data_IF_020149233530
#
_entry.id   IF_020149233530
#
_cell.length_a   1.000
_cell.length_b   1.000
_cell.length_c   1.000
_cell.angle_alpha   90.00
_cell.angle_beta   90.00
_cell.angle_gamma   90.00
#
_symmetry.space_group_name_H-M   'P 1'
#
loop_
_entity.id
_entity.type
_entity.pdbx_description
1 polymer ?
#
# COMPACT_ATOMS: atom_id res chain seq x y z
N UNK A 1 10.76 16.70 -12.35
CA UNK A 1 11.00 17.98 -11.68
C UNK A 1 11.31 17.24 -10.03
N UNK A 2 12.15 18.11 -9.22
CA UNK A 2 11.73 18.01 -8.04
C UNK A 2 10.15 18.47 -7.47
N UNK A 3 9.90 17.64 -6.26
CA UNK A 3 8.06 18.34 -5.85
C UNK A 3 8.05 18.26 -4.83
N UNK A 4 7.98 18.83 -3.45
CA UNK A 4 7.60 18.71 -2.43
C UNK A 4 6.45 18.16 -1.96
N UNK A 5 6.13 17.23 -1.34
CA UNK A 5 4.47 16.96 -0.86
C UNK A 5 4.25 17.45 0.27
N UNK A 6 3.62 17.87 0.46
CA UNK A 6 2.77 17.97 2.18
C UNK A 6 1.99 16.88 2.21
N UNK A 7 2.15 16.63 3.43
CA UNK A 7 1.98 14.77 3.84
C UNK A 7 0.68 15.18 5.04
N UNK A 8 -0.47 14.38 5.02
CA UNK A 8 -0.83 15.12 6.42
C UNK A 8 -0.31 13.47 7.45
N UNK A 9 0.23 13.64 8.34
CA UNK A 9 0.94 12.74 9.12
C UNK A 9 -0.01 11.55 9.29
N UNK A 10 -1.35 11.84 9.62
CA UNK A 10 -2.87 11.17 10.52
C UNK A 10 -3.28 9.58 9.70
N UNK A 11 -2.61 10.23 8.36
CA UNK A 11 -3.37 8.96 7.29
C UNK A 11 -2.75 8.93 5.77
N UNK A 12 -1.45 9.75 6.06
CA UNK A 12 -0.25 10.31 4.75
C UNK A 12 -1.04 10.38 3.52
N UNK A 13 -2.23 11.20 3.35
CA UNK A 13 -2.40 11.50 2.10
C UNK A 13 -1.82 12.44 1.54
N UNK A 14 -1.65 12.94 0.50
CA UNK A 14 -1.15 14.00 0.07
C UNK A 14 -2.12 14.96 -0.16
N UNK A 15 -1.61 16.61 0.73
CA UNK A 15 -2.75 17.39 0.87
C UNK A 15 -2.85 18.60 -0.17
N UNK A 16 -1.09 18.51 -1.05
CA UNK A 16 -0.96 19.40 -1.92
C UNK A 16 0.63 19.01 -2.56
N UNK A 17 1.16 19.83 -2.84
CA UNK A 17 2.67 20.29 -3.70
C UNK A 17 2.61 21.14 -4.19
N UNK A 18 4.48 21.44 -4.07
CA UNK A 18 4.94 22.82 -4.32
C UNK A 18 6.53 22.34 -5.03
N UNK A 19 6.28 22.86 -6.19
CA UNK A 19 7.48 23.23 -6.64
C UNK A 19 9.08 23.60 -6.22
N UNK A 20 8.53 24.47 -5.24
CA UNK A 20 9.36 25.31 -4.65
C UNK A 20 10.05 24.58 -3.10
N UNK A 21 10.78 24.18 -2.34
CA UNK A 21 11.09 24.05 -1.19
C UNK A 21 10.23 24.27 -0.23
N UNK A 22 9.02 24.53 0.78
CA UNK A 22 8.65 24.96 1.46
C UNK A 22 9.53 25.26 2.40
N UNK A 23 9.01 26.37 3.49
CA UNK A 23 9.87 26.76 5.13
C UNK A 23 9.18 25.65 6.01
N UNK A 24 8.56 24.70 5.68
CA UNK A 24 7.62 23.72 6.41
C UNK A 24 8.23 22.45 7.00
N UNK A 25 8.39 21.81 7.58
CA UNK A 25 9.54 20.88 8.51
C UNK A 25 8.86 19.29 8.46
N UNK A 26 7.77 19.71 7.50
CA UNK A 26 6.84 18.20 6.64
C UNK A 26 6.92 17.66 5.77
N UNK A 27 7.28 18.46 4.61
CA UNK A 27 7.48 18.08 3.18
C UNK A 27 8.40 16.67 2.93
N UNK A 28 7.85 16.25 2.12
CA UNK A 28 8.39 15.04 1.39
C UNK A 28 9.08 15.24 0.17
N UNK A 29 10.29 15.49 -0.40
CA UNK A 29 10.78 15.48 -1.40
C UNK A 29 10.78 14.55 -2.16
N UNK A 30 10.49 14.69 -3.15
CA UNK A 30 10.02 13.46 -4.56
C UNK A 30 10.46 13.93 -6.00
N UNK A 31 11.21 13.01 -6.86
CA UNK A 31 11.03 13.36 -8.09
C UNK A 31 10.44 13.01 -8.91
N UNK A 32 9.24 13.50 -9.87
CA UNK A 32 8.22 13.19 -10.42
C UNK A 32 8.82 13.69 -12.25
N UNK A 33 8.03 13.16 -13.09
CA UNK A 33 7.69 13.49 -14.39
C UNK A 33 7.14 15.37 -14.66
N UNK A 34 7.12 16.08 -15.16
CA UNK A 34 6.47 17.36 -15.37
C UNK A 34 5.40 16.90 -14.95
N UNK A 35 4.35 16.06 -16.11
CA UNK A 35 3.49 15.58 -16.24
C UNK A 35 2.54 14.93 -15.69
N UNK A 36 3.16 14.78 -14.16
CA UNK A 36 2.81 13.94 -13.61
C UNK A 36 1.56 14.24 -12.82
N UNK A 37 0.39 13.26 -12.73
CA UNK A 37 -1.15 13.82 -12.33
C UNK A 37 -1.17 13.97 -10.71
N UNK A 38 -0.47 13.86 -10.13
CA UNK A 38 -0.11 14.26 -8.76
C UNK A 38 -0.11 15.77 -8.22
N UNK A 39 0.19 16.71 -9.51
CA UNK A 39 0.65 18.18 -9.81
C UNK A 39 -1.31 18.94 -9.77
N UNK A 40 -2.06 17.98 -10.61
CA UNK A 40 -3.20 18.57 -10.57
C UNK A 40 -4.23 18.15 -9.38
N UNK A 41 -4.24 16.67 -8.89
CA UNK A 41 -4.80 16.32 -7.79
C UNK A 41 -4.32 15.23 -6.59
N UNK A 42 -3.51 16.22 -5.98
CA UNK A 42 -2.59 15.56 -5.05
C UNK A 42 -3.87 14.56 -3.60
N UNK A 43 -5.27 15.40 -3.54
CA UNK A 43 -5.86 14.73 -2.52
C UNK A 43 -6.14 12.94 -2.93
N UNK A 44 -6.13 12.85 -4.11
CA UNK A 44 -6.41 11.42 -4.96
C UNK A 44 -4.91 10.66 -4.47
N UNK A 45 -4.14 10.96 -3.73
CA UNK A 45 -2.56 10.05 -3.29
C UNK A 45 -2.42 10.49 -2.09
N UNK A 46 -1.89 9.16 -1.99
CA UNK A 46 -1.69 8.50 -0.36
C UNK A 46 0.32 8.26 -0.78
N UNK A 47 0.70 8.75 -0.04
CA UNK A 47 2.19 8.20 0.57
C UNK A 47 2.89 7.59 1.43
N UNK A 48 3.51 5.88 0.21
CA UNK A 48 3.08 4.88 1.35
C UNK A 48 5.09 4.53 0.76
N UNK A 49 5.62 4.10 1.84
CA UNK A 49 6.77 3.71 2.17
C UNK A 49 8.04 4.25 0.95
N UNK A 50 7.62 5.39 0.29
CA UNK A 50 8.49 6.77 -0.37
C UNK A 50 8.11 6.51 -1.89
N UNK A 51 6.86 6.01 -1.92
CA UNK A 51 6.10 5.71 -3.08
C UNK A 51 4.56 6.70 -2.92
N UNK A 52 4.29 7.00 -3.80
CA UNK A 52 2.80 8.24 -4.40
C UNK A 52 2.06 6.66 -4.90
N UNK A 53 0.73 6.20 -4.05
CA UNK A 53 -0.25 5.47 -4.59
C UNK A 53 -1.28 6.18 -4.72
N UNK A 54 -2.07 5.47 -5.79
CA UNK A 54 -3.60 6.40 -5.68
C UNK A 54 -4.67 6.15 -4.75
N UNK A 55 -5.10 6.47 -3.99
CA UNK A 55 -5.90 6.06 -3.29
C UNK A 55 -7.02 5.00 -2.94
N UNK A 56 -7.65 4.91 -4.70
CA UNK A 56 -8.92 3.57 -4.59
C UNK A 56 -7.89 2.36 -5.02
N UNK A 57 -6.38 2.55 -5.19
CA UNK A 57 -5.87 1.58 -5.42
C UNK A 57 -5.31 0.64 -4.11
N UNK A 58 -4.41 1.93 -3.09
CA UNK A 58 -4.34 1.67 -1.61
C UNK A 58 -5.41 1.24 -0.73
N UNK A 59 -6.88 1.25 -1.13
CA UNK A 59 -8.15 0.99 -0.08
C UNK A 59 -8.27 -0.53 -0.63
N UNK A 60 -8.03 -0.27 -2.33
CA UNK A 60 -7.93 -1.77 -3.05
C UNK A 60 -6.83 -3.19 -1.85
N UNK A 61 -6.11 -2.44 -2.17
CA UNK A 61 -4.92 -3.69 -1.78
C UNK A 61 -4.96 -3.86 0.13
N UNK A 62 -5.88 -2.43 0.90
CA UNK A 62 -5.76 -2.94 1.76
C UNK A 62 -6.99 -3.91 2.18
N UNK A 63 -8.30 -4.10 0.91
CA UNK A 63 -9.05 -4.51 1.26
C UNK A 63 -8.98 -5.93 0.83
N UNK A 64 -8.42 -6.19 0.09
CA UNK A 64 -7.54 -8.06 0.13
C UNK A 64 -6.38 -8.42 0.70
N UNK A 65 -5.84 -7.92 1.81
CA UNK A 65 -5.06 -7.55 2.19
C UNK A 65 -6.02 -8.62 4.26
N UNK A 66 -6.94 -7.75 4.40
CA UNK A 66 -7.77 -8.27 5.11
C UNK A 66 -8.73 -9.63 4.85
N UNK A 67 -8.67 -9.71 3.28
CA UNK A 67 -9.25 -10.68 2.99
C UNK A 67 -8.70 -11.83 2.94
N UNK A 68 -6.96 -11.74 2.73
CA UNK A 68 -5.87 -12.96 2.85
C UNK A 68 -6.10 -13.08 4.56
N UNK A 69 -6.05 -12.33 5.43
CA UNK A 69 -6.34 -12.43 6.61
C UNK A 69 -7.32 -13.07 7.09
N UNK A 70 -8.90 -12.91 6.68
CA UNK A 70 -9.58 -13.54 7.10
C UNK A 70 -10.35 -14.55 6.52
N UNK A 71 -9.61 -14.94 5.67
CA UNK A 71 -9.58 -16.36 4.54
C UNK A 71 -8.04 -17.71 4.89
N UNK A 72 -7.54 -16.95 5.96
CA UNK A 72 -6.61 -17.65 6.36
C UNK A 72 -6.87 -18.82 6.74
N UNK A 73 -6.24 -20.08 6.77
CA UNK A 73 -6.86 -21.26 7.39
C UNK A 73 -6.29 -21.24 8.76
N UNK A 74 -7.30 -21.36 10.20
CA UNK A 74 -7.05 -21.68 10.89
C UNK A 74 -5.79 -22.87 11.08
N UNK A 75 -4.77 -22.35 12.28
CA UNK A 75 -3.95 -23.72 12.31
C UNK A 75 -4.49 -25.08 12.89
N UNK A 76 -5.43 -24.73 13.16
CA UNK A 76 -6.52 -26.59 13.62
C UNK A 76 -6.95 -27.19 12.03
N UNK A 77 -7.40 -25.91 11.43
CA UNK A 77 -7.49 -26.27 9.86
C UNK A 77 -6.23 -26.99 8.93
N UNK A 78 -5.05 -26.23 9.09
CA UNK A 78 -4.43 -26.37 8.33
C UNK A 78 -4.10 -27.99 9.12
N UNK A 79 -3.38 -28.50 10.41
CA UNK A 79 -2.92 -29.28 10.83
C UNK A 79 -4.32 -30.67 10.29
N UNK A 80 -5.88 -30.57 10.33
CA UNK A 80 -6.18 -31.51 9.75
C UNK A 80 -5.77 -31.82 8.26
N UNK A 81 -5.63 -30.90 7.53
CA UNK A 81 -5.65 -31.26 6.26
C UNK A 81 -4.17 -31.29 5.90
N UNK A 82 -2.76 -31.49 7.06
CA UNK A 82 -1.77 -31.80 7.11
C UNK A 82 -1.73 -33.41 7.25
N UNK A 83 -2.90 -33.58 8.61
CA UNK A 83 -3.05 -35.17 8.68
C UNK A 83 -3.75 -35.39 7.46
N UNK A 84 -4.71 -35.60 7.15
CA UNK A 84 -5.26 -35.53 5.74
C UNK A 84 -4.51 -35.73 4.24
N UNK A 85 -3.51 -35.21 4.62
CA UNK A 85 -2.62 -35.54 2.97
C UNK A 85 -1.77 -36.65 3.29
N UNK A 86 -1.57 -37.04 4.43
CA UNK A 86 -0.66 -38.14 5.00
C UNK A 86 -1.23 -38.92 5.42
N UNK A 87 -2.40 -39.18 5.53
CA UNK A 87 -3.27 -40.42 5.58
C UNK A 87 -4.31 -40.75 3.94
N UNK A 88 -4.13 -40.17 2.99
CA UNK A 88 -5.00 -39.84 2.18
C UNK A 88 -3.47 -40.04 0.99
N UNK A 89 -2.31 -40.43 1.09
CA UNK A 89 -1.04 -40.16 0.28
C UNK A 89 -0.84 -39.30 -0.71
N UNK A 90 -1.79 -38.33 -0.22
CA UNK A 90 -1.64 -37.01 -1.56
C UNK A 90 -0.37 -36.32 -1.05
N UNK A 91 0.39 -36.71 -0.92
CA UNK A 91 1.82 -35.84 -0.83
C UNK A 91 1.88 -35.62 -2.39
N UNK A 92 1.65 -34.17 -2.50
CA UNK A 92 1.89 -33.29 -3.62
C UNK A 92 3.31 -33.06 -3.76
N UNK A 93 4.16 -33.88 -4.44
CA UNK A 93 5.77 -33.12 -3.99
C UNK A 93 6.09 -31.92 -4.73
N UNK A 94 6.29 -30.81 -4.18
CA UNK A 94 6.98 -29.89 -4.55
C UNK A 94 8.10 -29.97 -5.62
#
# INVERSE_FOLDING_TARGET
MKLYLLVNPQDNRVLGCSTTSPFIQNNVEIEVEDDHDVLDHPSNYVFVDGEIILDEVYRQQQIEAEELLKNKPKPEQEIADMWYAIMTGSVKNA
#
